data_IF_127985693629
#
_entry.id   IF_127985693629
#
_cell.length_a   1.000
_cell.length_b   1.000
_cell.length_c   1.000
_cell.angle_alpha   90.00
_cell.angle_beta   90.00
_cell.angle_gamma   90.00
#
_symmetry.space_group_name_H-M   'P 1'
#
loop_
_entity.id
_entity.type
_entity.pdbx_description
1 polymer ?
#
# COMPACT_ATOMS: atom_id res chain seq x y z
N UNK A 1 -14.02 -27.60 31.24
CA UNK A 1 -13.56 -26.29 30.02
C UNK A 1 -14.18 -25.26 29.66
N UNK A 2 -13.29 -23.92 30.88
CA UNK A 2 -14.28 -22.86 30.40
C UNK A 2 -13.12 -21.47 29.80
N UNK A 3 -13.52 -21.32 28.58
CA UNK A 3 -12.20 -20.90 27.55
C UNK A 3 -13.23 -19.22 27.67
N UNK A 4 -13.23 -19.06 28.26
CA UNK A 4 -13.63 -17.26 28.97
C UNK A 4 -12.45 -16.67 28.14
N UNK A 5 -12.81 -16.66 26.85
CA UNK A 5 -11.61 -15.66 25.90
C UNK A 5 -12.49 -14.17 25.68
N UNK A 6 -12.40 -13.95 26.95
CA UNK A 6 -13.02 -12.37 27.09
C UNK A 6 -11.45 -11.28 26.66
N UNK A 7 -12.07 -10.20 25.46
CA UNK A 7 -11.30 -9.51 24.52
C UNK A 7 -9.86 -9.66 24.36
N UNK A 8 -9.38 -10.21 23.11
CA UNK A 8 -8.03 -9.73 22.65
C UNK A 8 -8.18 -9.67 21.34
N UNK A 9 -9.09 -9.51 20.81
CA UNK A 9 -9.31 -10.29 19.30
C UNK A 9 -10.65 -9.07 18.83
N UNK A 10 -10.09 -7.45 18.50
CA UNK A 10 -10.17 -6.94 17.67
C UNK A 10 -9.53 -7.14 16.38
N UNK A 11 -10.11 -7.56 15.72
CA UNK A 11 -9.55 -8.11 14.42
C UNK A 11 -9.92 -6.44 13.42
N UNK A 12 -9.15 -5.73 13.65
CA UNK A 12 -8.83 -4.91 12.86
C UNK A 12 -9.16 -4.99 11.13
N UNK A 13 -9.91 -5.14 10.99
CA UNK A 13 -10.18 -5.44 9.25
C UNK A 13 -9.86 -3.76 8.67
N UNK A 14 -8.63 -4.49 7.66
CA UNK A 14 -9.14 -3.28 6.66
C UNK A 14 -10.20 -3.54 5.45
N UNK A 15 -10.92 -2.55 5.12
CA UNK A 15 -12.03 -2.71 4.26
C UNK A 15 -11.21 -1.78 2.81
N UNK A 16 -12.46 -2.18 2.14
CA UNK A 16 -12.57 -1.14 0.89
C UNK A 16 -12.77 0.32 1.05
N UNK A 17 -13.49 0.65 2.04
CA UNK A 17 -14.15 1.73 2.81
C UNK A 17 -12.67 2.23 3.54
N UNK A 18 -11.91 1.76 4.33
CA UNK A 18 -10.83 2.42 4.78
C UNK A 18 -9.52 3.00 3.71
N UNK A 19 -9.79 1.80 2.34
CA UNK A 19 -8.89 1.81 1.38
C UNK A 19 -9.03 3.47 0.83
N UNK A 20 -10.36 3.75 0.31
CA UNK A 20 -11.04 4.40 -0.50
C UNK A 20 -10.91 6.15 0.35
N UNK A 21 -10.90 5.96 1.66
CA UNK A 21 -11.05 7.36 2.19
C UNK A 21 -9.29 7.54 2.27
N UNK A 22 -8.26 6.67 2.31
CA UNK A 22 -6.67 6.97 1.76
C UNK A 22 -6.79 7.07 3.38
N UNK A 23 -7.25 5.96 4.77
CA UNK A 23 -7.42 6.16 6.22
C UNK A 23 -5.50 5.82 6.47
N UNK A 24 -5.52 6.35 7.32
CA UNK A 24 -3.96 6.13 8.26
C UNK A 24 -4.09 5.11 9.13
N UNK A 25 -3.39 3.65 8.72
CA UNK A 25 -3.14 2.81 9.98
C UNK A 25 -3.01 4.01 11.32
N UNK A 26 -3.27 3.83 12.55
CA UNK A 26 -2.74 4.46 13.73
C UNK A 26 -1.98 3.30 14.52
N UNK A 27 -2.17 2.09 14.79
CA UNK A 27 -1.63 1.00 15.32
C UNK A 27 -0.73 -0.27 14.51
N UNK A 28 -0.10 -0.76 14.80
CA UNK A 28 0.36 -2.04 14.41
C UNK A 28 -0.18 -3.17 14.11
N UNK A 29 -1.80 -3.60 14.57
CA UNK A 29 -2.89 -4.08 14.34
C UNK A 29 -3.20 -3.95 12.54
N UNK A 30 -3.50 -2.61 12.48
CA UNK A 30 -4.23 -2.11 11.54
C UNK A 30 -3.08 -1.99 10.26
N UNK A 31 -1.55 -2.03 10.41
CA UNK A 31 -0.87 -1.72 9.72
C UNK A 31 -0.46 -3.31 8.86
N UNK A 32 -1.00 -4.63 9.92
CA UNK A 32 -1.11 -5.69 9.46
C UNK A 32 -2.59 -5.81 8.40
N UNK A 33 -3.47 -5.24 9.40
CA UNK A 33 -4.23 -5.85 8.01
C UNK A 33 -4.70 -4.33 6.93
N UNK A 34 -3.61 -4.12 6.67
CA UNK A 34 -4.14 -2.99 5.49
C UNK A 34 -2.63 -3.91 4.76
N UNK A 35 -2.07 -4.34 4.98
CA UNK A 35 -1.23 -5.13 4.47
C UNK A 35 -1.82 -6.53 3.63
N UNK A 36 -2.51 -6.92 4.71
CA UNK A 36 -3.05 -8.06 3.95
C UNK A 36 -4.33 -8.10 3.17
N UNK A 37 -4.94 -6.79 3.35
CA UNK A 37 -5.86 -6.54 2.50
C UNK A 37 -5.15 -6.20 1.23
N UNK A 38 -4.26 -5.27 1.07
CA UNK A 38 -3.97 -5.02 -0.28
C UNK A 38 -2.98 -6.13 -0.92
N UNK A 39 -2.62 -7.01 -0.19
CA UNK A 39 -1.76 -8.47 -1.01
C UNK A 39 -2.79 -9.23 -1.01
N UNK A 40 -3.64 -9.69 -0.50
CA UNK A 40 -5.16 -9.82 -0.68
C UNK A 40 -5.56 -9.56 -2.53
N UNK A 41 -6.06 -8.64 -2.47
CA UNK A 41 -6.40 -7.23 -3.96
C UNK A 41 -5.83 -7.27 -5.16
N UNK A 42 -4.28 -7.29 -4.48
CA UNK A 42 -3.03 -6.93 -5.36
C UNK A 42 -2.70 -5.35 -5.51
N UNK A 43 -3.22 -4.96 -4.53
CA UNK A 43 -3.12 -3.39 -4.41
C UNK A 43 -1.74 -2.79 -3.71
N UNK A 44 -1.12 -1.73 -4.46
CA UNK A 44 -0.53 -0.69 -3.77
C UNK A 44 -0.69 -0.36 -1.95
N UNK A 45 0.05 -0.77 -1.32
CA UNK A 45 -0.16 -0.76 0.01
C UNK A 45 0.08 1.11 0.32
N UNK A 46 0.11 2.11 -0.90
CA UNK A 46 0.66 3.58 -0.84
C UNK A 46 -0.63 3.82 -1.68
N UNK A 47 -0.84 3.87 -2.55
CA UNK A 47 -2.26 4.63 -3.16
C UNK A 47 -3.31 3.63 -3.40
N UNK A 48 -3.20 2.20 -3.10
CA UNK A 48 -4.57 1.27 -2.94
C UNK A 48 -4.78 1.27 -4.73
N UNK A 49 -3.77 1.47 -5.59
CA UNK A 49 -3.91 1.10 -7.12
C UNK A 49 -3.61 -0.56 -7.05
N UNK A 50 -4.25 -1.10 -8.41
CA UNK A 50 -4.17 -2.51 -9.27
C UNK A 50 -2.77 -2.20 -9.60
N UNK A 51 -1.56 -3.09 -10.02
CA UNK A 51 -1.15 -2.91 -11.59
C UNK A 51 0.81 -2.71 -10.64
N UNK A 52 0.66 -1.87 -8.88
CA UNK A 52 2.18 -1.98 -8.99
C UNK A 52 1.99 -1.57 -7.21
N UNK A 53 3.46 -2.33 -6.97
CA UNK A 53 3.53 -2.24 -5.69
C UNK A 53 4.12 -1.18 -4.68
N UNK A 54 3.86 -0.93 -3.47
CA UNK A 54 4.26 0.08 -2.73
C UNK A 54 5.68 0.31 -3.37
N UNK A 55 6.87 -0.37 -3.38
CA UNK A 55 8.10 -0.25 -3.26
C UNK A 55 8.47 0.57 -4.78
N UNK A 56 7.46 0.44 -6.23
CA UNK A 56 7.21 1.02 -7.42
C UNK A 56 6.10 2.25 -7.61
N UNK A 57 5.45 2.50 -6.62
CA UNK A 57 4.27 3.39 -6.49
C UNK A 57 5.17 4.76 -6.96
N UNK A 58 4.74 5.53 -7.95
CA UNK A 58 5.15 6.33 -8.09
C UNK A 58 4.68 7.35 -7.34
N UNK A 59 3.46 7.81 -6.79
CA UNK A 59 3.35 8.37 -5.49
C UNK A 59 3.56 8.20 -4.11
N UNK A 60 4.43 7.25 -4.48
CA UNK A 60 5.45 7.28 -3.29
C UNK A 60 6.58 8.23 -3.15
N UNK A 61 6.51 8.55 -1.21
CA UNK A 61 7.79 9.61 -1.14
C UNK A 61 9.48 8.80 -1.61
N UNK A 62 9.44 8.13 -1.64
CA UNK A 62 10.53 7.06 -1.41
C UNK A 62 11.31 7.15 -3.08
N UNK A 63 9.72 6.62 -3.97
CA UNK A 63 10.11 7.13 -5.68
C UNK A 63 9.93 7.92 -6.48
N UNK A 64 9.28 9.37 -5.96
CA UNK A 64 9.13 10.18 -6.52
C UNK A 64 10.54 10.97 -6.92
N UNK A 65 11.18 10.73 -6.20
CA UNK A 65 12.90 10.94 -6.74
C UNK A 65 13.42 9.94 -7.98
N UNK A 66 13.03 8.98 -8.04
CA UNK A 66 13.82 7.98 -8.82
C UNK A 66 12.91 8.24 -10.22
N UNK A 67 11.49 8.59 -10.16
CA UNK A 67 10.77 9.15 -11.45
C UNK A 67 11.50 10.22 -12.44
N UNK A 68 12.38 11.29 -11.84
CA UNK A 68 13.00 12.06 -12.42
C UNK A 68 13.77 11.95 -13.07
N UNK A 69 14.50 10.66 -13.36
CA UNK A 69 15.47 10.03 -13.76
C UNK A 69 15.01 8.92 -14.52
N UNK A 70 14.09 8.74 -15.19
CA UNK A 70 13.47 8.32 -15.99
C UNK A 70 12.95 8.79 -17.36
N UNK A 71 12.33 10.46 -17.28
CA UNK A 71 12.23 10.53 -18.37
C UNK A 71 13.42 11.60 -19.18
N UNK A 72 14.13 11.63 -18.31
CA UNK A 72 15.99 11.73 -19.13
C UNK A 72 16.21 10.81 -20.02
N UNK A 73 15.90 9.62 -19.88
CA UNK A 73 16.56 8.25 -21.07
C UNK A 73 15.83 8.26 -22.41
N UNK A 74 14.80 9.02 -22.18
CA UNK A 74 13.86 8.37 -24.02
C UNK A 74 13.90 9.66 -25.02
N UNK A 75 14.99 10.70 -24.53
CA UNK A 75 15.00 11.95 -25.60
C UNK A 75 16.31 11.34 -26.17
N UNK A 76 17.04 11.00 -25.80
CA UNK A 76 18.83 10.68 -26.20
C UNK A 76 19.01 9.63 -27.57
N UNK A 77 17.90 8.54 -27.94
CA UNK A 77 18.15 7.42 -28.43
C UNK A 77 17.32 8.01 -30.15
N UNK A 78 16.79 9.13 -30.13
CA UNK A 78 16.30 8.90 -31.77
C UNK A 78 17.17 10.31 -32.65
N UNK A 79 18.09 10.31 -32.28
CA UNK A 79 19.42 10.74 -32.87
C UNK A 79 20.48 10.19 -33.56
N UNK A 80 20.35 9.06 -34.31
CA UNK A 80 21.85 8.74 -34.79
C UNK A 80 21.26 8.23 -36.71
#
# INVERSE_FOLDING_TARGET
>A
MDLSASNLNCYFTWTSADAANHRIPRNEAEKYAKRAYCLEKKLCSWCYDSGHRAQICAEARWNKDKIRTADNKTIVEQEK
#
